data_IF_791565612160
#
_entry.id   IF_791565612160
#
_cell.length_a   1.000
_cell.length_b   1.000
_cell.length_c   1.000
_cell.angle_alpha   90.00
_cell.angle_beta   90.00
_cell.angle_gamma   90.00
#
_symmetry.space_group_name_H-M   'P 1'
#
loop_
_entity.id
_entity.type
_entity.pdbx_description
1 polymer ?
#
# COMPACT_ATOMS: atom_id res chain seq x y z
N UNK A 1 10.05 -20.69 -10.39
CA UNK A 1 8.34 -20.70 -9.92
C UNK A 1 9.27 -19.68 -8.35
N UNK A 2 7.77 -18.96 -8.48
CA UNK A 2 7.17 -17.97 -7.10
C UNK A 2 6.86 -18.96 -5.96
N UNK A 3 6.95 -18.91 -4.77
CA UNK A 3 6.58 -19.52 -3.72
C UNK A 3 6.25 -18.90 -2.91
N UNK A 4 6.74 -17.33 -2.24
CA UNK A 4 6.80 -16.66 -1.44
C UNK A 4 6.75 -15.35 -2.26
N UNK A 5 6.04 -14.79 -0.98
CA UNK A 5 6.13 -12.92 -1.42
C UNK A 5 6.10 -12.11 -0.12
N UNK A 6 7.46 -11.16 -0.57
CA UNK A 6 7.15 -9.95 1.07
C UNK A 6 6.37 -8.87 0.95
N UNK A 7 5.75 -8.83 2.21
CA UNK A 7 4.88 -7.68 2.06
C UNK A 7 5.92 -6.45 2.75
N UNK A 8 5.08 -5.41 3.02
CA UNK A 8 5.52 -4.13 3.31
C UNK A 8 6.32 -4.07 4.63
N UNK A 9 5.48 -4.75 5.39
CA UNK A 9 6.22 -5.11 6.88
C UNK A 9 7.03 -5.75 6.83
N UNK A 10 8.27 -6.46 6.14
CA UNK A 10 8.70 -7.50 6.02
C UNK A 10 7.83 -9.24 6.33
N UNK A 11 7.22 -9.47 6.21
CA UNK A 11 6.39 -10.62 6.90
C UNK A 11 6.42 -11.88 4.97
N UNK A 12 6.69 -12.17 5.26
CA UNK A 12 6.68 -13.88 4.17
C UNK A 12 5.82 -14.33 3.85
N UNK A 13 4.80 -14.16 2.83
CA UNK A 13 3.39 -15.21 2.75
C UNK A 13 3.62 -15.96 1.07
N UNK A 14 2.78 -17.06 1.17
CA UNK A 14 2.72 -17.60 0.15
C UNK A 14 2.31 -16.49 -0.97
N UNK A 15 2.81 -17.15 -2.09
CA UNK A 15 2.48 -16.04 -3.29
C UNK A 15 1.35 -16.86 -3.89
N UNK A 16 0.61 -15.89 -4.32
CA UNK A 16 -1.12 -16.26 -4.57
C UNK A 16 -1.49 -14.80 -5.85
N UNK A 17 -0.61 -15.52 -7.64
CA UNK A 17 -1.36 -15.27 -8.52
C UNK A 17 -2.37 -14.27 -8.54
N UNK A 18 -3.64 -14.91 -8.14
CA UNK A 18 -4.71 -14.37 -7.96
C UNK A 18 -5.08 -13.45 -7.75
N UNK A 19 -4.57 -12.53 -6.81
CA UNK A 19 -4.22 -11.24 -6.19
C UNK A 19 -3.79 -10.64 -7.08
N UNK A 20 -2.83 -10.85 -8.15
CA UNK A 20 -2.27 -9.86 -9.40
C UNK A 20 -3.67 -9.66 -10.44
N UNK A 21 -4.16 -11.15 -10.84
CA UNK A 21 -5.16 -10.96 -11.85
C UNK A 21 -6.26 -10.17 -11.05
N UNK A 22 -6.86 -9.92 -10.20
CA UNK A 22 -7.80 -9.73 -9.61
C UNK A 22 -7.76 -8.16 -9.47
N UNK A 23 -6.06 -7.72 -9.28
CA UNK A 23 -5.68 -6.06 -9.35
C UNK A 23 -5.66 -5.70 -10.86
N UNK A 24 -5.29 -6.34 -11.69
CA UNK A 24 -5.30 -5.91 -12.83
C UNK A 24 -7.01 -5.70 -13.73
N UNK A 25 -7.67 -7.04 -13.16
CA UNK A 25 -8.83 -6.66 -13.68
C UNK A 25 -10.12 -5.74 -12.98
N UNK A 26 -9.82 -5.37 -11.67
CA UNK A 26 -10.23 -4.24 -10.67
C UNK A 26 -9.35 -2.99 -12.18
N UNK A 27 -8.29 -2.74 -12.21
CA UNK A 27 -8.21 -1.70 -12.89
C UNK A 27 -8.77 -1.54 -14.53
N UNK A 28 -8.81 -2.67 -14.82
CA UNK A 28 -9.67 -2.73 -16.26
C UNK A 28 -10.94 -2.39 -16.04
N UNK A 29 -11.55 -2.83 -15.01
CA UNK A 29 -12.94 -2.30 -15.13
C UNK A 29 -13.36 -1.28 -14.82
N UNK A 30 -12.47 -0.21 -14.19
CA UNK A 30 -12.74 1.33 -14.35
C UNK A 30 -12.85 1.71 -15.57
N UNK A 31 -12.43 1.42 -16.08
CA UNK A 31 -12.14 1.47 -17.62
C UNK A 31 -13.35 0.75 -18.89
N UNK A 32 -13.92 -0.03 -18.01
CA UNK A 32 -15.06 -0.50 -18.66
C UNK A 32 -14.99 -1.78 -19.52
N UNK A 33 -13.41 -2.05 -19.11
CA UNK A 33 -13.05 -3.60 -19.38
C UNK A 33 -13.63 -4.64 -18.32
N UNK A 34 -14.08 -5.88 -19.37
CA UNK A 34 -14.81 -7.40 -18.48
C UNK A 34 -14.08 -8.38 -18.57
N UNK A 35 -12.69 -8.52 -19.74
CA UNK A 35 -11.76 -9.32 -19.75
C UNK A 35 -11.39 -10.19 -18.66
N UNK A 36 -11.12 -11.26 -17.97
CA UNK A 36 -10.70 -11.98 -16.63
C UNK A 36 -9.82 -12.16 -17.38
N UNK A 37 -9.80 -13.34 -18.71
CA UNK A 37 -8.99 -14.29 -19.13
C UNK A 37 -7.72 -13.30 -19.22
N UNK A 38 -8.10 -12.10 -20.26
CA UNK A 38 -6.88 -11.20 -20.32
C UNK A 38 -6.50 -10.36 -19.07
N UNK A 39 -6.81 -10.35 -18.15
CA UNK A 39 -5.89 -10.34 -16.94
C UNK A 39 -4.93 -11.60 -16.32
N UNK A 40 -5.89 -12.36 -16.59
CA UNK A 40 -5.17 -13.84 -16.66
C UNK A 40 -3.48 -13.94 -17.32
N UNK A 41 -3.83 -13.82 -18.35
CA UNK A 41 -2.36 -14.01 -19.44
C UNK A 41 -1.60 -12.91 -19.36
N UNK A 42 -1.93 -11.60 -18.41
CA UNK A 42 -1.01 -10.65 -18.44
C UNK A 42 -0.51 -11.03 -16.75
N UNK A 43 -1.41 -11.84 -16.16
CA UNK A 43 -0.79 -12.05 -14.88
C UNK A 43 0.32 -13.18 -15.28
N UNK A 44 0.21 -14.11 -15.83
CA UNK A 44 1.57 -14.78 -16.28
C UNK A 44 2.67 -14.48 -16.84
N UNK A 45 2.36 -13.38 -17.49
CA UNK A 45 3.75 -12.42 -18.58
C UNK A 45 4.45 -12.07 -17.30
N UNK A 46 3.27 -11.32 -16.16
CA UNK A 46 4.14 -10.50 -15.10
C UNK A 46 5.06 -11.77 -14.15
N UNK A 47 4.61 -13.03 -14.12
CA UNK A 47 5.25 -14.06 -13.53
C UNK A 47 6.36 -14.29 -14.18
N UNK A 48 6.24 -14.40 -15.56
CA UNK A 48 7.74 -15.13 -16.39
C UNK A 48 8.56 -13.92 -16.36
N UNK A 49 8.03 -12.86 -16.29
CA UNK A 49 9.25 -11.31 -15.93
C UNK A 49 10.41 -11.28 -14.93
N UNK A 50 8.93 -11.69 -13.70
CA UNK A 50 9.48 -11.71 -12.61
C UNK A 50 10.42 -13.35 -12.18
N UNK A 51 10.30 -14.50 -12.84
CA UNK A 51 11.50 -15.04 -12.93
C UNK A 51 12.64 -15.57 -14.06
N UNK A 52 11.85 -15.44 -14.93
CA UNK A 52 12.80 -15.06 -16.34
C UNK A 52 13.83 -14.52 -16.46
N UNK A 53 13.18 -13.11 -16.04
CA UNK A 53 14.20 -11.57 -16.39
C UNK A 53 15.12 -11.72 -15.05
N UNK A 54 14.21 -11.10 -14.37
CA UNK A 54 14.78 -10.61 -13.39
C UNK A 54 15.11 -11.84 -12.12
N UNK A 55 15.19 -13.24 -12.33
CA UNK A 55 15.57 -14.90 -11.69
C UNK A 55 14.70 -14.35 -10.23
N UNK A 56 13.67 -14.10 -9.72
CA UNK A 56 13.87 -13.30 -8.44
C UNK A 56 12.58 -14.69 -7.80
N UNK A 57 12.71 -14.55 -6.50
CA UNK A 57 12.28 -16.24 -5.65
C UNK A 57 10.86 -15.81 -5.06
N UNK A 58 11.38 -14.77 -4.32
CA UNK A 58 10.57 -14.07 -3.19
C UNK A 58 10.96 -12.35 -3.32
N UNK A 59 10.29 -12.19 -4.49
CA UNK A 59 9.79 -10.42 -4.74
C UNK A 59 9.23 -10.08 -3.78
N UNK A 60 9.50 -8.80 -3.23
CA UNK A 60 8.72 -7.48 -2.70
C UNK A 60 7.37 -7.46 -3.33
N UNK A 61 6.77 -7.09 -2.46
CA UNK A 61 5.05 -6.49 -3.30
C UNK A 61 5.49 -5.26 -4.12
N UNK A 62 6.28 -4.23 -3.97
CA UNK A 62 6.72 -3.27 -4.92
C UNK A 62 7.17 -3.97 -5.73
N UNK A 63 7.88 -4.81 -6.10
CA UNK A 63 8.59 -5.40 -7.05
C UNK A 63 7.50 -6.50 -8.05
N UNK A 64 6.81 -6.85 -7.72
CA UNK A 64 5.24 -7.18 -8.22
C UNK A 64 4.61 -6.17 -8.66
N UNK A 65 4.48 -5.43 -8.23
CA UNK A 65 3.87 -3.88 -8.44
C UNK A 65 3.81 -3.50 -9.47
N UNK A 66 5.69 -3.06 -9.74
CA UNK A 66 6.14 -2.43 -10.91
C UNK A 66 6.60 -3.40 -11.93
N UNK A 67 6.72 -4.51 -11.69
CA UNK A 67 6.42 -5.29 -12.51
C UNK A 67 5.19 -5.41 -13.41
N UNK A 68 3.79 -5.55 -12.71
CA UNK A 68 2.57 -5.09 -13.59
C UNK A 68 2.62 -4.03 -14.34
N UNK A 69 2.82 -2.87 -13.78
CA UNK A 69 2.78 -1.89 -14.42
C UNK A 69 3.84 -1.70 -15.95
N UNK A 70 4.55 -2.54 -16.16
CA UNK A 70 5.98 -2.95 -16.67
C UNK A 70 5.07 -3.43 -18.14
N UNK A 71 4.37 -4.58 -17.72
CA UNK A 71 3.89 -5.53 -18.58
C UNK A 71 2.59 -4.62 -19.22
N UNK A 72 1.45 -4.51 -18.49
CA UNK A 72 0.52 -3.59 -18.89
C UNK A 72 0.96 -2.51 -19.74
N UNK A 73 1.86 -1.90 -19.66
CA UNK A 73 2.13 -0.93 -20.74
C UNK A 73 3.08 -1.54 -22.07
N UNK A 74 3.40 -2.03 -21.83
CA UNK A 74 4.04 -3.02 -22.92
C UNK A 74 3.58 -4.13 -23.72
N UNK A 75 2.32 -4.28 -23.33
CA UNK A 75 0.94 -5.29 -24.24
C UNK A 75 0.25 -4.13 -24.42
N UNK A 76 0.09 -2.66 -24.32
CA UNK A 76 -0.50 -1.59 -25.30
C UNK A 76 -1.55 -1.18 -23.91
N UNK A 77 -1.88 -2.24 -22.87
CA UNK A 77 -2.85 -1.41 -21.92
C UNK A 77 -2.35 -0.41 -21.11
N UNK A 78 -1.78 0.95 -21.51
CA UNK A 78 -1.04 2.01 -21.38
C UNK A 78 -2.32 2.80 -20.21
N UNK A 79 -3.87 2.80 -20.77
CA UNK A 79 -4.76 3.35 -19.88
C UNK A 79 -5.21 2.31 -18.06
N UNK A 80 -5.06 0.94 -18.50
CA UNK A 80 -5.09 0.36 -17.61
C UNK A 80 -3.93 0.01 -16.60
N UNK A 81 -2.58 0.06 -16.93
CA UNK A 81 -1.49 0.78 -16.11
C UNK A 81 -1.46 1.91 -15.51
N UNK A 82 -2.31 3.14 -15.92
CA UNK A 82 -2.72 4.36 -15.47
C UNK A 82 -3.40 4.11 -13.90
N UNK A 83 -4.58 3.38 -14.43
CA UNK A 83 -5.51 3.38 -13.27
C UNK A 83 -5.09 2.74 -12.14
N UNK A 84 -4.03 1.30 -12.38
CA UNK A 84 -3.58 0.76 -11.92
C UNK A 84 -2.72 1.43 -10.31
N UNK A 85 -1.92 2.36 -11.29
CA UNK A 85 -1.36 3.39 -10.79
C UNK A 85 -1.75 4.28 -9.93
N UNK A 86 -2.75 5.19 -10.11
CA UNK A 86 -3.42 5.93 -9.17
C UNK A 86 -3.87 4.92 -8.01
N UNK A 87 -4.84 4.17 -8.26
CA UNK A 87 -5.14 3.21 -7.26
C UNK A 87 -3.70 2.67 -6.23
N UNK A 88 -2.50 2.41 -6.63
CA UNK A 88 -1.48 2.07 -5.90
C UNK A 88 -1.69 3.31 -5.10
N UNK A 89 -1.06 4.18 -5.61
CA UNK A 89 -0.41 5.52 -5.19
C UNK A 89 -2.02 6.39 -3.79
N UNK A 90 -2.77 5.45 -4.30
CA UNK A 90 -4.75 6.28 -3.36
C UNK A 90 -4.00 5.58 -2.12
N UNK A 91 -3.88 4.06 -2.15
CA UNK A 91 -3.96 3.20 -1.13
C UNK A 91 -2.27 3.47 -0.56
N UNK A 92 -1.51 4.02 -1.09
CA UNK A 92 -0.51 3.93 0.02
C UNK A 92 -0.64 5.52 0.43
N UNK A 93 -1.03 6.28 -0.09
CA UNK A 93 -1.66 7.66 0.52
C UNK A 93 -2.60 6.90 2.13
N UNK A 94 -3.50 6.52 2.11
CA UNK A 94 -4.48 6.24 2.99
C UNK A 94 -3.70 5.13 4.50
N UNK A 95 -2.29 4.57 3.83
CA UNK A 95 -1.76 3.87 4.65
C UNK A 95 -0.90 4.72 5.39
N UNK A 96 -0.26 5.69 4.80
CA UNK A 96 0.61 6.82 5.41
C UNK A 96 0.19 7.66 6.27
N UNK A 97 -1.54 7.85 6.13
CA UNK A 97 -2.24 8.36 6.31
C UNK A 97 -2.43 7.68 8.17
N UNK A 98 -2.78 6.64 7.89
CA UNK A 98 -3.12 6.04 8.92
C UNK A 98 -1.65 5.60 10.12
N UNK A 99 -0.98 5.49 9.70
CA UNK A 99 0.19 5.00 10.39
C UNK A 99 0.70 6.33 10.75
N UNK A 100 0.26 7.72 10.51
CA UNK A 100 0.68 9.35 10.72
C UNK A 100 -0.15 9.66 11.99
N UNK A 101 -1.43 8.90 11.82
CA UNK A 101 -2.81 9.23 12.62
C UNK A 101 -2.00 8.33 13.76
N UNK A 102 -1.64 6.88 13.92
CA UNK A 102 -0.83 6.19 15.03
C UNK A 102 -0.05 6.76 15.68
N UNK A 103 0.67 7.21 14.93
CA UNK A 103 2.22 8.10 15.63
C UNK A 103 1.46 9.27 16.41
N UNK A 104 0.70 9.94 16.13
CA UNK A 104 0.12 11.17 16.61
C UNK A 104 -0.11 10.53 17.86
N UNK A 105 -1.71 9.85 17.78
CA UNK A 105 -2.18 9.38 19.20
C UNK A 105 -1.12 8.71 20.07
N UNK A 106 -0.16 7.94 19.70
CA UNK A 106 1.06 7.29 20.81
C UNK A 106 1.66 8.29 21.04
N UNK A 107 1.87 9.03 20.55
CA UNK A 107 2.48 10.80 20.94
C UNK A 107 1.49 11.79 22.44
N UNK A 108 0.32 11.77 21.79
CA UNK A 108 -0.52 11.90 22.88
C UNK A 108 -1.14 11.26 23.48
N UNK A 109 -0.70 9.77 23.90
CA UNK A 109 -1.37 9.06 24.79
C UNK A 109 -0.02 8.68 25.76
N UNK A 110 0.94 8.10 25.49
CA UNK A 110 2.01 7.54 26.07
C UNK A 110 3.33 8.73 26.14
N UNK A 111 3.42 9.53 25.25
CA UNK A 111 4.55 10.43 25.69
C UNK A 111 4.59 10.79 26.88
N UNK A 112 5.58 11.67 27.74
CA UNK A 112 5.29 12.86 28.45
C UNK A 112 4.99 14.32 27.57
N UNK A 113 4.44 15.29 28.47
CA UNK A 113 4.45 16.58 27.31
C UNK A 113 5.66 17.21 27.54
N UNK A 114 7.06 16.73 28.86
CA UNK A 114 8.55 16.64 28.27
C UNK A 114 8.95 16.42 26.89
N UNK A 115 8.01 15.93 26.32
CA UNK A 115 8.72 15.15 24.85
C UNK A 115 8.05 14.90 23.88
N UNK A 116 7.22 16.39 24.00
CA UNK A 116 6.00 16.38 23.01
C UNK A 116 5.14 17.80 22.85
N UNK A 117 6.01 18.46 22.35
CA UNK A 117 5.25 19.59 21.56
C UNK A 117 3.66 20.03 21.79
N UNK A 118 3.19 19.31 20.74
CA UNK A 118 1.84 19.06 20.19
C UNK A 118 0.42 19.12 21.73
N UNK A 119 1.85 18.59 23.00
CA UNK A 119 0.93 18.69 24.56
C UNK A 119 1.28 19.89 25.26
N UNK A 120 2.43 20.49 24.34
CA UNK A 120 2.27 21.73 25.37
C UNK A 120 1.87 23.10 24.57
N UNK A 121 1.51 23.32 23.53
CA UNK A 121 0.80 24.15 23.05
C UNK A 121 -0.20 25.72 23.68
N UNK A 122 -0.81 24.62 24.99
CA UNK A 122 -1.62 25.72 26.11
C UNK A 122 -1.22 26.19 27.22
N UNK A 123 -0.43 26.90 27.87
CA UNK A 123 -0.15 26.91 28.96
C UNK A 123 -0.42 26.94 30.28
N UNK A 124 -2.02 26.71 29.98
CA UNK A 124 -3.06 26.51 30.81
C UNK A 124 -3.52 25.01 31.15
N UNK A 125 -3.10 24.18 30.35
CA UNK A 125 -3.49 22.68 30.26
C UNK A 125 -2.68 21.51 30.48
N UNK A 126 -2.78 20.73 31.89
CA UNK A 126 -1.69 19.71 31.94
C UNK A 126 -1.84 18.58 31.11
N UNK A 127 -1.11 18.55 29.82
CA UNK A 127 -1.69 17.40 28.58
C UNK A 127 -1.28 16.04 29.01
N UNK A 128 -1.19 15.89 30.13
CA UNK A 128 -0.53 14.50 30.98
C UNK A 128 -1.75 13.81 31.92
N UNK A 129 -2.94 14.68 32.29
CA UNK A 129 -4.11 14.34 33.00
C UNK A 129 -5.13 14.05 31.53
N UNK A 130 -6.20 13.31 31.71
CA UNK A 130 -6.90 12.34 31.08
C UNK A 130 -8.09 13.69 30.47
N UNK A 131 -8.17 14.45 31.02
CA UNK A 131 -9.00 15.50 30.91
C UNK A 131 -8.09 16.51 29.31
N UNK A 132 -7.34 16.83 30.10
CA UNK A 132 -5.99 17.63 28.66
C UNK A 132 -5.96 16.73 27.67
N UNK A 133 -5.72 15.61 27.59
CA UNK A 133 -5.76 13.96 26.35
C UNK A 133 -7.09 14.81 25.40
N UNK A 134 -8.60 14.90 26.52
CA UNK A 134 -9.69 14.70 26.33
C UNK A 134 -9.81 16.38 25.11
N UNK A 135 -9.50 17.19 25.62
CA UNK A 135 -9.51 18.45 24.87
C UNK A 135 -9.20 18.46 23.74
N UNK A 136 -7.55 17.98 23.41
CA UNK A 136 -7.13 17.46 22.31
C UNK A 136 -7.28 16.86 21.20
N UNK A 137 -7.93 15.72 21.30
CA UNK A 137 -8.89 15.17 20.72
C UNK A 137 -10.18 15.72 19.92
N UNK A 138 -10.37 16.84 20.20
CA UNK A 138 -11.24 17.57 19.78
C UNK A 138 -11.18 18.63 18.68
N UNK A 139 -10.24 18.95 18.80
CA UNK A 139 -9.36 20.32 18.26
C UNK A 139 -8.40 19.75 17.17
#
# INVERSE_FOLDING_TARGET
>A
MIEMIIKRDGRQVPFDSTKITDAIYKAAQVLGGNDREMAEELTQKVIAYLTDELHETRPAVEQVQDAVEKILIENGHARTAKEFILYRAERTRVRDMNTKLMRIYEDLTFKPAADNDIKRENANIDGDTPMGTMLKYGS
#
